data_IF_746927459177
#
_entry.id   IF_746927459177
#
_cell.length_a   1.000
_cell.length_b   1.000
_cell.length_c   1.000
_cell.angle_alpha   90.00
_cell.angle_beta   90.00
_cell.angle_gamma   90.00
#
_symmetry.space_group_name_H-M   'P 1'
#
loop_
_entity.id
_entity.type
_entity.pdbx_description
1 polymer ?
#
# COMPACT_ATOMS: atom_id res chain seq x y z
N UNK A 1 -9.22 -76.90 3.26
CA UNK A 1 -8.15 -77.52 2.59
C UNK A 1 -9.14 -76.24 1.17
N UNK A 2 -7.97 -75.65 0.86
CA UNK A 2 -7.38 -74.57 -0.76
C UNK A 2 -8.78 -73.59 -0.48
N UNK A 3 -8.13 -72.44 -0.78
CA UNK A 3 -8.75 -71.01 -1.18
C UNK A 3 -9.33 -70.12 -0.56
N UNK A 4 -8.92 -69.23 -0.39
CA UNK A 4 -8.58 -67.75 -1.32
C UNK A 4 -8.36 -66.27 -0.84
N UNK A 5 -7.49 -65.97 -1.86
CA UNK A 5 -7.26 -64.47 -1.42
C UNK A 5 -5.58 -63.82 -0.52
N UNK A 6 -5.08 -63.03 -0.92
CA UNK A 6 -4.74 -62.07 -1.91
C UNK A 6 -3.45 -61.96 -2.38
N UNK A 7 -2.97 -61.74 -3.54
CA UNK A 7 -1.61 -61.42 -3.95
C UNK A 7 -1.08 -59.87 -3.43
N UNK A 8 0.05 -59.91 -2.74
CA UNK A 8 1.20 -58.89 -3.09
C UNK A 8 2.05 -58.51 -3.61
N UNK A 9 1.92 -57.07 -4.02
CA UNK A 9 3.83 -56.94 -4.67
C UNK A 9 3.20 -55.45 -5.49
N UNK A 10 4.21 -54.54 -5.59
CA UNK A 10 5.58 -53.97 -4.60
C UNK A 10 5.51 -52.58 -5.08
N UNK A 11 6.31 -51.85 -4.63
CA UNK A 11 7.07 -50.33 -4.73
C UNK A 11 5.88 -48.83 -4.35
N UNK A 12 6.99 -48.22 -3.98
CA UNK A 12 5.96 -46.95 -3.06
C UNK A 12 5.99 -45.81 -3.61
N UNK A 13 6.65 -44.54 -2.77
CA UNK A 13 5.82 -43.26 -2.17
C UNK A 13 5.09 -42.49 -2.93
N UNK A 14 3.76 -41.96 -2.36
CA UNK A 14 3.01 -41.02 -3.20
C UNK A 14 3.56 -39.61 -2.93
N UNK A 15 3.18 -39.05 -4.43
CA UNK A 15 3.45 -37.27 -4.69
C UNK A 15 2.81 -36.18 -4.08
N UNK A 16 3.48 -35.47 -4.02
CA UNK A 16 2.96 -34.15 -3.69
C UNK A 16 1.34 -34.17 -4.29
N UNK A 17 0.61 -33.46 -3.42
CA UNK A 17 -1.19 -32.71 -3.99
C UNK A 17 -0.66 -32.19 -4.89
N UNK A 18 -1.26 -32.39 -6.16
CA UNK A 18 -1.78 -31.60 -6.94
C UNK A 18 -2.76 -30.08 -7.32
N UNK A 19 -1.95 -29.14 -6.83
CA UNK A 19 -2.73 -28.03 -7.00
C UNK A 19 -3.49 -27.84 -8.21
N UNK A 20 -5.10 -27.93 -8.33
CA UNK A 20 -6.02 -27.88 -9.44
C UNK A 20 -5.82 -26.56 -9.90
N UNK A 21 -5.16 -26.32 -11.00
CA UNK A 21 -5.24 -25.04 -12.21
C UNK A 21 -6.58 -25.02 -12.49
N UNK A 22 -7.81 -24.62 -11.62
CA UNK A 22 -8.79 -23.84 -12.20
C UNK A 22 -9.69 -23.19 -11.10
N UNK A 23 -9.65 -21.63 -11.12
CA UNK A 23 -10.61 -20.54 -11.25
C UNK A 23 -9.91 -19.34 -11.17
N UNK A 24 -9.54 -19.06 -12.20
CA UNK A 24 -9.63 -17.82 -13.01
C UNK A 24 -10.77 -16.98 -12.82
N UNK A 25 -11.01 -16.07 -11.92
CA UNK A 25 -12.72 -15.63 -11.91
C UNK A 25 -12.56 -14.50 -13.06
N UNK A 26 -13.11 -14.82 -14.04
CA UNK A 26 -13.37 -13.98 -14.63
C UNK A 26 -14.41 -12.97 -14.19
N UNK A 27 -13.99 -11.61 -14.28
CA UNK A 27 -14.92 -10.41 -14.05
C UNK A 27 -15.75 -10.21 -15.06
N UNK A 28 -16.78 -10.83 -15.19
CA UNK A 28 -18.13 -10.35 -16.13
C UNK A 28 -18.80 -8.78 -15.54
N UNK A 29 -17.79 -7.89 -16.14
CA UNK A 29 -18.69 -6.85 -16.41
C UNK A 29 -19.81 -7.06 -17.40
N UNK A 30 -20.77 -6.84 -16.64
CA UNK A 30 -22.48 -6.98 -17.63
C UNK A 30 -21.94 -7.15 -19.46
N UNK A 31 -22.65 -7.75 -19.73
CA UNK A 31 -23.23 -7.82 -21.14
C UNK A 31 -23.86 -7.04 -21.50
N UNK A 32 -23.88 -5.90 -21.55
CA UNK A 32 -24.96 -4.84 -22.23
C UNK A 32 -24.51 -4.26 -23.38
N UNK A 33 -24.64 -4.74 -24.60
CA UNK A 33 -25.16 -3.96 -25.91
C UNK A 33 -23.09 -4.37 -26.43
N UNK A 34 -22.94 -4.08 -27.92
CA UNK A 34 -21.75 -4.42 -28.25
C UNK A 34 -21.00 -3.10 -28.33
N UNK A 35 -20.90 -1.89 -27.48
CA UNK A 35 -20.40 -0.66 -27.66
C UNK A 35 -19.32 -0.80 -26.84
N UNK A 36 -18.21 -0.54 -27.79
CA UNK A 36 -16.86 -0.22 -27.54
C UNK A 36 -17.08 0.85 -25.86
N UNK A 37 -16.65 0.51 -24.58
CA UNK A 37 -16.77 1.31 -23.74
C UNK A 37 -15.47 2.53 -23.80
N UNK A 38 -15.83 3.75 -23.89
CA UNK A 38 -15.21 4.99 -24.52
C UNK A 38 -13.81 4.75 -23.48
N UNK A 39 -12.47 4.93 -24.02
CA UNK A 39 -11.52 5.56 -23.58
C UNK A 39 -11.54 7.03 -22.19
N UNK A 40 -12.49 7.43 -22.31
CA UNK A 40 -12.67 8.32 -21.55
C UNK A 40 -14.08 7.96 -20.74
N UNK A 41 -13.44 7.47 -19.24
CA UNK A 41 -14.98 7.35 -18.41
C UNK A 41 -14.52 9.05 -17.93
N UNK A 42 -16.05 9.46 -17.95
CA UNK A 42 -16.20 10.43 -16.49
C UNK A 42 -15.51 9.98 -15.38
N UNK A 43 -15.22 10.57 -14.35
CA UNK A 43 -15.04 10.79 -12.89
C UNK A 43 -16.11 10.33 -12.44
N UNK A 44 -16.30 9.54 -11.28
CA UNK A 44 -17.73 8.98 -10.69
C UNK A 44 -18.54 10.09 -9.64
N UNK A 45 -18.02 11.56 -9.64
CA UNK A 45 -17.70 12.44 -9.07
C UNK A 45 -17.73 13.70 -9.57
N UNK A 46 -18.68 14.96 -9.63
CA UNK A 46 -18.08 15.87 -10.31
C UNK A 46 -16.62 16.69 -9.96
N UNK A 47 -15.71 16.90 -10.68
CA UNK A 47 -14.48 17.26 -10.36
C UNK A 47 -14.55 18.96 -10.29
N UNK A 48 -13.77 19.87 -9.53
CA UNK A 48 -13.68 20.88 -8.64
C UNK A 48 -12.86 21.85 -9.84
N UNK A 49 -13.46 22.59 -10.36
CA UNK A 49 -12.98 23.57 -11.35
C UNK A 49 -11.61 24.23 -10.94
N UNK A 50 -11.28 24.61 -9.32
CA UNK A 50 -10.23 25.41 -8.52
C UNK A 50 -9.08 23.80 -8.19
N UNK A 51 -9.55 22.93 -8.18
CA UNK A 51 -8.44 21.82 -8.54
C UNK A 51 -7.87 21.52 -9.69
N UNK A 52 -8.85 22.06 -10.71
CA UNK A 52 -8.54 21.33 -12.11
C UNK A 52 -7.37 22.36 -12.90
N UNK A 53 -7.70 23.72 -12.41
CA UNK A 53 -7.16 24.93 -12.76
C UNK A 53 -5.98 24.81 -12.23
N UNK A 54 -5.82 24.50 -10.43
CA UNK A 54 -4.43 23.96 -10.26
C UNK A 54 -3.51 22.98 -10.73
N UNK A 55 -4.32 22.06 -10.96
CA UNK A 55 -3.27 21.11 -12.06
C UNK A 55 -3.20 21.66 -13.19
N UNK A 56 -3.60 22.15 -13.81
CA UNK A 56 -3.54 22.55 -15.14
C UNK A 56 -2.26 23.60 -15.36
N UNK A 57 -2.35 24.22 -14.31
CA UNK A 57 -0.74 25.20 -14.14
C UNK A 57 0.31 24.24 -13.48
N UNK A 58 0.20 22.79 -12.75
CA UNK A 58 1.26 22.17 -12.30
C UNK A 58 1.81 21.37 -13.43
N UNK A 59 0.98 21.16 -14.87
CA UNK A 59 1.00 20.60 -16.03
C UNK A 59 1.69 21.59 -16.91
N UNK A 60 1.73 22.60 -16.53
CA UNK A 60 1.94 23.79 -17.81
C UNK A 60 3.46 23.34 -18.55
N UNK A 61 4.41 23.03 -18.17
CA UNK A 61 5.80 22.35 -19.01
C UNK A 61 5.62 20.78 -18.89
N UNK A 62 4.77 20.24 -18.28
CA UNK A 62 4.77 18.60 -18.79
C UNK A 62 4.46 17.95 -20.10
N UNK A 63 4.19 18.64 -20.91
CA UNK A 63 3.36 18.45 -22.64
C UNK A 63 2.62 17.65 -22.08
N UNK A 64 1.65 17.29 -23.14
CA UNK A 64 0.42 16.84 -23.28
C UNK A 64 0.72 15.00 -23.30
N UNK A 65 0.19 14.26 -22.86
CA UNK A 65 0.18 12.70 -22.51
C UNK A 65 -0.78 11.50 -23.44
N UNK A 66 0.05 10.73 -24.45
CA UNK A 66 -1.21 10.06 -25.55
C UNK A 66 -1.13 8.27 -24.29
N UNK A 67 -2.02 8.26 -24.57
CA UNK A 67 -1.66 6.50 -24.15
C UNK A 67 -2.72 5.87 -25.27
N UNK A 68 -2.00 5.00 -26.07
CA UNK A 68 -2.17 3.68 -26.99
C UNK A 68 -2.64 2.39 -26.83
N UNK A 69 -4.12 2.25 -26.60
CA UNK A 69 -4.78 1.29 -25.37
C UNK A 69 -5.53 0.40 -27.03
N UNK A 70 -4.58 -0.92 -27.64
CA UNK A 70 -4.62 -1.50 -28.70
C UNK A 70 -4.56 -0.67 -29.51
N UNK A 71 -5.75 -0.64 -30.93
CA UNK A 71 -5.50 0.71 -32.25
C UNK A 71 -6.63 1.74 -31.38
N UNK A 72 -7.07 1.84 -30.80
CA UNK A 72 -7.31 3.22 -29.71
C UNK A 72 -6.26 4.25 -28.98
N UNK A 73 -6.48 5.19 -29.53
CA UNK A 73 -5.97 6.20 -28.45
C UNK A 73 -6.66 7.77 -28.08
N UNK A 74 -6.39 7.93 -26.83
CA UNK A 74 -6.67 9.29 -26.25
C UNK A 74 -4.99 10.07 -25.69
N UNK A 75 -5.51 11.26 -26.04
CA UNK A 75 -4.34 12.18 -25.36
C UNK A 75 -5.03 13.66 -24.53
N UNK A 76 -4.51 13.59 -23.06
CA UNK A 76 -4.50 14.69 -22.55
C UNK A 76 -3.75 15.76 -22.93
N UNK A 77 -4.50 16.88 -22.62
CA UNK A 77 -3.49 18.32 -22.86
C UNK A 77 -3.92 19.29 -22.26
N UNK A 78 -2.49 20.28 -21.59
CA UNK A 78 -3.39 21.39 -21.25
C UNK A 78 -3.65 22.56 -22.01
N UNK A 79 -4.53 22.74 -21.84
CA UNK A 79 -5.26 24.21 -22.92
C UNK A 79 -5.97 25.51 -21.33
N UNK A 80 -4.72 26.21 -21.57
CA UNK A 80 -5.10 27.83 -20.48
C UNK A 80 -5.40 26.81 -19.36
N UNK A 81 -6.28 27.39 -18.93
CA UNK A 81 -6.35 26.98 -17.01
C UNK A 81 -6.88 25.31 -16.92
N UNK A 82 -7.55 24.98 -18.17
CA UNK A 82 -8.07 23.32 -18.53
C UNK A 82 -7.23 22.44 -18.89
N UNK A 83 -7.85 21.03 -18.64
CA UNK A 83 -7.33 19.66 -19.46
C UNK A 83 -8.17 19.36 -20.28
N UNK A 84 -7.79 19.27 -21.90
CA UNK A 84 -8.48 19.30 -22.92
C UNK A 84 -8.17 17.27 -22.96
N UNK A 85 -9.15 16.47 -23.22
CA UNK A 85 -8.98 15.24 -23.93
C UNK A 85 -9.59 14.88 -25.17
N UNK A 86 -8.44 14.38 -25.66
CA UNK A 86 -8.68 14.35 -27.44
C UNK A 86 -8.62 12.47 -27.78
N UNK A 87 -9.99 11.95 -28.01
CA UNK A 87 -9.63 10.84 -28.77
C UNK A 87 -9.27 10.55 -30.14
N UNK A 88 -8.45 9.74 -30.39
CA UNK A 88 -7.87 8.77 -31.53
C UNK A 88 -6.53 10.21 -32.03
N UNK A 89 -6.30 11.08 -30.84
CA UNK A 89 -5.30 11.71 -31.43
C UNK A 89 -4.13 11.21 -31.23
N UNK A 90 -2.66 11.04 -31.79
CA UNK A 90 -1.56 10.37 -31.05
C UNK A 90 -0.31 11.47 -30.95
N UNK A 91 -0.96 13.24 -30.84
CA UNK A 91 -0.16 14.51 -30.43
C UNK A 91 0.52 14.52 -29.83
N UNK A 92 0.71 13.48 -28.71
CA UNK A 92 1.39 14.19 -27.10
C UNK A 92 2.73 13.98 -26.86
N UNK A 93 3.35 14.98 -26.54
CA UNK A 93 4.99 14.09 -26.23
C UNK A 93 5.19 13.12 -25.81
N UNK A 94 4.75 12.47 -24.72
CA UNK A 94 4.79 11.17 -24.13
C UNK A 94 3.91 10.33 -24.68
N UNK A 95 4.00 9.12 -25.19
CA UNK A 95 3.57 8.51 -25.51
C UNK A 95 3.31 7.01 -24.81
N UNK A 96 2.52 6.81 -24.31
CA UNK A 96 2.61 5.39 -23.50
C UNK A 96 1.71 4.28 -24.25
N UNK A 97 2.33 3.20 -24.65
CA UNK A 97 1.21 1.90 -25.22
C UNK A 97 1.25 0.72 -23.88
N UNK A 98 0.03 0.73 -23.74
CA UNK A 98 -0.66 -0.61 -22.68
C UNK A 98 -1.79 -1.43 -23.51
N UNK A 99 -2.02 -2.73 -22.43
CA UNK A 99 -2.91 -3.88 -22.72
C UNK A 99 -4.32 -2.89 -22.49
N UNK A 100 -5.50 -3.15 -23.37
CA UNK A 100 -7.20 -2.48 -22.21
C UNK A 100 -6.87 -2.90 -21.07
N UNK A 101 -6.79 -3.86 -21.19
CA UNK A 101 -6.46 -4.53 -19.53
C UNK A 101 -6.05 -3.56 -18.44
N UNK A 102 -4.58 -3.45 -18.81
CA UNK A 102 -3.57 -2.67 -17.95
C UNK A 102 -4.19 -1.23 -17.76
N UNK A 103 -4.91 -0.55 -19.22
CA UNK A 103 -5.20 0.45 -19.07
C UNK A 103 -6.50 0.91 -18.08
N UNK A 104 -7.58 -0.18 -17.95
CA UNK A 104 -9.01 -0.51 -17.75
C UNK A 104 -8.72 -0.36 -15.70
N UNK A 105 -7.21 -1.14 -15.50
CA UNK A 105 -7.08 -1.45 -14.22
C UNK A 105 -5.98 -0.03 -13.46
N UNK A 106 -5.56 0.61 -14.35
CA UNK A 106 -4.92 1.90 -14.28
C UNK A 106 -6.12 2.82 -14.28
N UNK A 107 -6.89 3.01 -14.78
CA UNK A 107 -8.02 4.32 -14.89
C UNK A 107 -9.19 3.68 -13.66
N UNK A 108 -8.98 2.23 -12.83
CA UNK A 108 -10.04 1.55 -12.13
C UNK A 108 -9.19 1.47 -10.76
N UNK A 109 -8.12 2.47 -10.62
CA UNK A 109 -6.94 2.24 -9.57
C UNK A 109 -6.91 1.23 -8.86
N UNK A 110 -7.09 -0.20 -9.94
CA UNK A 110 -6.48 -1.53 -9.31
C UNK A 110 -4.99 -1.57 -9.29
N UNK A 111 -4.52 -1.19 -10.46
CA UNK A 111 -2.97 -0.82 -10.80
C UNK A 111 -2.18 0.31 -10.77
N UNK A 112 -1.29 0.67 -10.43
CA UNK A 112 -1.28 2.38 -10.73
C UNK A 112 0.07 2.24 -12.11
N UNK A 113 0.16 3.59 -12.22
CA UNK A 113 1.23 3.76 -13.73
C UNK A 113 2.45 3.01 -13.06
N UNK A 114 3.11 3.17 -11.76
CA UNK A 114 4.49 2.32 -11.24
C UNK A 114 4.66 1.22 -11.28
N UNK A 115 3.19 0.69 -10.99
CA UNK A 115 3.22 -0.80 -11.18
C UNK A 115 3.20 -1.49 -12.71
N UNK A 116 2.15 -0.60 -13.51
CA UNK A 116 2.49 -1.30 -14.62
C UNK A 116 3.88 -1.23 -15.27
N UNK A 117 4.41 -0.11 -15.35
CA UNK A 117 5.55 -0.26 -15.44
C UNK A 117 6.70 -0.95 -15.19
N UNK A 118 6.64 -1.19 -13.91
CA UNK A 118 7.82 -2.24 -13.05
C UNK A 118 7.16 -3.66 -13.30
N UNK A 119 6.10 -4.16 -13.89
CA UNK A 119 6.02 -5.21 -14.53
C UNK A 119 5.59 -5.67 -15.83
N UNK A 120 6.25 -4.73 -16.79
CA UNK A 120 6.64 -4.63 -17.76
C UNK A 120 4.85 -4.85 -18.76
N UNK A 121 3.70 -4.35 -18.21
CA UNK A 121 2.73 -4.16 -18.71
C UNK A 121 2.29 -2.49 -19.26
N UNK A 122 3.55 -1.66 -19.21
CA UNK A 122 3.43 -0.14 -20.34
C UNK A 122 4.80 -0.49 -21.31
N UNK A 123 4.48 -0.03 -22.26
CA UNK A 123 5.89 0.86 -22.63
C UNK A 123 5.77 2.56 -23.21
N UNK A 124 7.29 2.73 -23.42
CA UNK A 124 6.69 4.30 -23.88
C UNK A 124 7.55 4.45 -25.19
N UNK A 125 6.64 4.84 -26.72
CA UNK A 125 6.99 5.01 -27.69
C UNK A 125 7.70 6.34 -28.45
N UNK A 126 7.63 7.12 -27.34
CA UNK A 126 8.03 8.88 -27.16
C UNK A 126 7.94 9.70 -25.78
N UNK A 127 8.62 9.81 -25.26
CA UNK A 127 8.97 10.71 -23.63
C UNK A 127 9.33 9.60 -22.93
N UNK A 128 8.47 9.49 -21.87
CA UNK A 128 9.24 8.69 -20.58
C UNK A 128 8.46 8.72 -18.98
N UNK A 129 8.99 8.13 -18.44
CA UNK A 129 8.19 8.11 -17.11
C UNK A 129 8.35 9.24 -16.16
N UNK A 130 8.75 10.17 -16.26
CA UNK A 130 8.93 11.41 -15.76
C UNK A 130 7.79 12.04 -16.05
N UNK A 131 7.33 12.26 -17.35
CA UNK A 131 6.03 12.73 -17.83
C UNK A 131 5.03 12.09 -17.25
N UNK A 132 5.32 10.31 -17.58
CA UNK A 132 3.78 9.91 -17.09
C UNK A 132 3.65 10.38 -15.54
N UNK A 133 4.58 10.30 -14.79
CA UNK A 133 4.48 10.53 -13.18
C UNK A 133 4.21 11.82 -13.07
N UNK A 134 4.43 12.93 -13.86
CA UNK A 134 3.80 14.16 -13.69
C UNK A 134 1.89 14.35 -13.92
N UNK A 135 1.70 13.54 -15.07
CA UNK A 135 -0.01 13.20 -15.46
C UNK A 135 -0.79 12.73 -14.38
N UNK A 136 0.09 11.55 -13.72
CA UNK A 136 -0.22 10.57 -12.60
C UNK A 136 -1.48 11.05 -11.83
N UNK A 137 -0.86 12.03 -10.97
CA UNK A 137 -1.95 12.38 -10.43
C UNK A 137 -3.31 12.98 -10.56
N UNK A 138 -2.99 13.53 -11.82
CA UNK A 138 -4.31 14.18 -12.18
C UNK A 138 -5.18 13.54 -13.23
N UNK A 139 -4.35 12.49 -13.76
CA UNK A 139 -5.47 10.85 -14.29
C UNK A 139 -6.20 10.53 -13.12
N UNK A 140 -5.72 10.18 -11.95
CA UNK A 140 -6.17 9.54 -10.68
C UNK A 140 -7.54 10.77 -10.66
N UNK A 141 -7.19 12.21 -10.71
CA UNK A 141 -8.16 12.64 -10.83
C UNK A 141 -9.03 12.63 -11.26
N UNK A 142 -8.69 12.63 -13.12
CA UNK A 142 -10.19 12.66 -13.97
C UNK A 142 -10.81 11.23 -14.33
N UNK A 143 -9.89 10.62 -13.62
CA UNK A 143 -10.80 8.86 -13.55
C UNK A 143 -11.52 8.59 -12.45
N UNK A 144 -10.88 9.13 -11.58
CA UNK A 144 -11.41 8.30 -9.95
C UNK A 144 -11.92 9.41 -8.84
N UNK A 145 -11.66 10.29 -9.35
CA UNK A 145 -11.74 11.47 -8.08
C UNK A 145 -11.13 11.53 -7.18
N UNK A 146 -9.85 11.68 -7.43
CA UNK A 146 -8.96 11.49 -6.20
C UNK A 146 -8.14 12.86 -7.04
N UNK A 147 -8.18 13.89 -5.84
CA UNK A 147 -7.51 15.25 -6.32
C UNK A 147 -5.67 14.62 -5.87
N UNK A 148 -5.01 15.48 -6.63
CA UNK A 148 -3.93 16.14 -6.38
C UNK A 148 -3.25 16.51 -5.14
N UNK A 149 -2.66 16.07 -4.69
CA UNK A 149 -2.80 16.96 -3.12
C UNK A 149 -1.38 18.28 -3.23
N UNK A 150 -2.09 19.25 -2.11
CA UNK A 150 -1.60 20.65 -2.21
C UNK A 150 -1.51 20.83 -0.92
N UNK A 151 -0.59 21.00 -0.06
CA UNK A 151 -0.18 21.72 1.05
C UNK A 151 -0.94 22.95 1.38
N UNK A 152 -1.16 24.18 0.26
CA UNK A 152 -2.15 25.36 0.19
C UNK A 152 -3.62 25.27 0.95
N UNK A 153 -4.22 23.57 0.25
CA UNK A 153 -5.56 23.11 0.20
C UNK A 153 -5.81 22.32 1.50
N UNK A 154 -4.25 21.54 1.99
CA UNK A 154 -4.90 20.94 3.35
C UNK A 154 -5.14 21.03 4.55
N UNK A 155 -6.92 21.48 4.66
CA UNK A 155 -7.46 21.97 5.89
C UNK A 155 -7.37 20.87 7.06
N UNK A 156 -6.30 21.29 8.06
CA UNK A 156 -6.27 20.82 9.77
C UNK A 156 -7.22 21.25 10.26
N UNK A 157 -8.39 22.00 9.91
CA UNK A 157 -9.15 22.50 10.86
C UNK A 157 -9.12 22.78 12.42
N UNK A 158 -8.09 23.64 12.59
CA UNK A 158 -7.02 24.11 13.28
C UNK A 158 -6.61 22.98 14.80
N UNK A 159 -6.22 21.62 14.01
CA UNK A 159 -6.12 20.48 15.05
C UNK A 159 -4.74 20.53 15.04
N UNK A 160 -4.20 20.34 16.36
CA UNK A 160 -3.02 20.06 16.37
C UNK A 160 -2.26 18.88 15.91
N UNK A 161 -1.42 18.75 14.99
CA UNK A 161 -0.45 17.95 14.21
C UNK A 161 -0.30 16.93 15.40
N UNK A 162 0.39 17.75 16.20
CA UNK A 162 1.25 16.32 17.21
C UNK A 162 0.35 16.31 18.40
N UNK A 163 -0.75 16.40 18.34
CA UNK A 163 -1.42 15.65 19.62
C UNK A 163 -1.31 14.30 19.79
N UNK A 164 -1.62 14.16 20.88
CA UNK A 164 -1.40 12.40 21.13
C UNK A 164 -2.90 12.08 22.50
N UNK A 165 -3.12 10.85 22.07
CA UNK A 165 -4.37 10.70 22.56
C UNK A 165 -3.73 9.36 23.79
N UNK A 166 -5.62 9.49 24.33
CA UNK A 166 -5.23 7.91 24.88
C UNK A 166 -6.64 7.00 24.73
N UNK A 167 -6.71 6.06 25.38
CA UNK A 167 -8.25 5.19 25.29
C UNK A 167 -9.42 5.80 26.10
N UNK A 168 -8.79 7.01 26.96
CA UNK A 168 -9.86 7.35 27.49
C UNK A 168 -10.68 8.66 26.87
N UNK A 169 -10.28 8.91 25.90
CA UNK A 169 -11.11 9.53 24.67
C UNK A 169 -11.91 8.74 24.06
N UNK A 170 -13.33 10.01 24.02
CA UNK A 170 -14.17 9.15 23.60
C UNK A 170 -14.25 8.84 21.93
N UNK A 171 -14.60 8.38 20.76
CA UNK A 171 -14.90 7.40 19.59
C UNK A 171 -14.73 8.79 18.93
N UNK A 172 -15.78 9.55 19.04
CA UNK A 172 -15.96 10.98 18.34
C UNK A 172 -14.56 11.68 17.64
N UNK A 173 -14.10 12.29 18.82
CA UNK A 173 -12.84 12.82 19.27
C UNK A 173 -11.64 12.21 18.21
N UNK A 174 -11.69 11.10 18.60
CA UNK A 174 -10.11 10.05 18.12
C UNK A 174 -10.87 9.69 16.40
N UNK A 175 -12.17 9.64 15.97
CA UNK A 175 -12.37 9.74 14.76
C UNK A 175 -12.39 11.10 14.29
N UNK A 176 -12.56 11.74 14.44
CA UNK A 176 -13.14 13.45 13.93
C UNK A 176 -11.14 13.39 13.54
N UNK A 177 -10.59 13.20 14.70
CA UNK A 177 -8.99 13.48 14.46
C UNK A 177 -8.26 12.62 13.14
N UNK A 178 -9.05 10.88 13.13
CA UNK A 178 -8.35 10.10 11.96
C UNK A 178 -8.34 10.70 10.60
N UNK A 179 -9.65 11.00 10.97
CA UNK A 179 -10.14 12.04 9.68
C UNK A 179 -10.26 13.40 9.01
N UNK A 180 -9.45 14.12 9.74
CA UNK A 180 -8.50 15.08 9.80
C UNK A 180 -7.20 14.99 9.23
N UNK A 181 -6.45 14.31 10.13
CA UNK A 181 -4.98 14.23 9.85
C UNK A 181 -4.41 12.60 9.20
N UNK A 182 -5.29 12.15 9.04
CA UNK A 182 -5.42 10.19 8.31
C UNK A 182 -4.58 9.56 9.10
N UNK A 183 -3.85 10.29 10.48
CA UNK A 183 -3.37 9.34 11.65
C UNK A 183 -3.69 10.18 12.91
N UNK A 184 -3.49 8.74 14.04
CA UNK A 184 -3.61 8.86 15.29
C UNK A 184 -1.98 8.65 16.01
N UNK A 185 -1.69 9.29 17.25
CA UNK A 185 -0.74 8.60 18.05
C UNK A 185 -1.75 8.54 19.41
N UNK A 186 -2.03 7.06 20.17
CA UNK A 186 -2.69 6.88 21.15
C UNK A 186 -1.40 6.05 21.74
N UNK A 187 -1.24 6.37 23.50
CA UNK A 187 -0.52 6.45 24.56
C UNK A 187 -0.55 5.44 25.35
N UNK A 188 0.09 4.68 25.79
CA UNK A 188 -0.05 3.66 26.66
C UNK A 188 -1.02 2.85 26.62
N UNK A 189 -1.50 2.06 25.27
CA UNK A 189 -2.70 1.46 25.05
C UNK A 189 -2.05 -0.12 25.83
N UNK A 190 -1.28 -0.29 25.88
CA UNK A 190 -0.74 -1.64 26.81
C UNK A 190 0.77 -1.53 27.52
N UNK A 191 0.28 -2.34 28.23
CA UNK A 191 1.49 -3.09 29.12
C UNK A 191 2.56 -3.18 29.25
N UNK A 192 3.54 -2.39 30.04
CA UNK A 192 5.05 -2.90 29.58
C UNK A 192 5.28 -4.08 29.81
N UNK A 193 4.70 -4.98 30.10
CA UNK A 193 4.49 -6.67 30.31
C UNK A 193 3.99 -7.39 28.99
N UNK A 194 2.93 -6.88 28.61
CA UNK A 194 2.25 -7.34 27.92
C UNK A 194 3.48 -6.89 26.33
N UNK A 195 4.06 -5.77 26.21
CA UNK A 195 5.15 -5.83 25.40
C UNK A 195 6.36 -6.36 25.68
N UNK A 196 7.24 -6.77 26.63
CA UNK A 196 7.53 -8.04 26.54
C UNK A 196 7.62 -9.11 26.56
N UNK A 197 6.40 -9.90 26.51
CA UNK A 197 5.81 -11.23 26.50
C UNK A 197 5.63 -10.91 24.70
N UNK A 198 5.50 -9.95 24.11
CA UNK A 198 5.25 -10.16 22.66
C UNK A 198 6.71 -9.95 21.62
N UNK A 199 7.40 -9.23 22.77
CA UNK A 199 9.03 -9.10 22.49
C UNK A 199 10.05 -10.91 22.04
N UNK A 200 9.53 -11.18 23.54
CA UNK A 200 9.90 -12.50 23.66
C UNK A 200 9.55 -13.10 22.17
N UNK A 201 8.64 -13.30 22.13
CA UNK A 201 8.00 -13.94 20.86
C UNK A 201 7.82 -13.81 19.52
N UNK A 202 8.23 -12.39 19.26
CA UNK A 202 9.10 -12.05 18.21
C UNK A 202 10.56 -12.52 18.11
N UNK A 203 11.10 -12.46 19.15
CA UNK A 203 12.72 -13.29 19.17
C UNK A 203 12.64 -14.72 18.78
N UNK A 204 11.65 -15.20 19.44
CA UNK A 204 11.48 -17.05 18.95
C UNK A 204 11.15 -16.84 17.58
N UNK A 205 10.10 -16.19 16.99
CA UNK A 205 9.53 -16.10 15.73
C UNK A 205 11.56 -15.99 14.56
N UNK A 206 11.91 -15.15 14.92
CA UNK A 206 13.13 -14.51 14.41
C UNK A 206 14.20 -15.66 14.25
N UNK A 207 14.06 -16.36 15.60
CA UNK A 207 15.05 -17.51 15.95
C UNK A 207 14.99 -18.58 14.84
N UNK A 208 13.98 -18.40 14.47
CA UNK A 208 13.01 -19.93 13.42
C UNK A 208 13.39 -19.21 12.22
N UNK A 209 13.05 -17.86 11.52
CA UNK A 209 13.26 -17.37 10.28
C UNK A 209 14.47 -17.83 9.13
N UNK A 210 13.82 -17.95 8.51
CA UNK A 210 15.18 -18.38 7.08
C UNK A 210 14.96 -17.73 5.68
N UNK A 211 15.91 -16.99 4.68
CA UNK A 211 15.54 -16.31 3.84
C UNK A 211 14.93 -17.50 2.90
N UNK A 212 13.86 -17.41 2.10
CA UNK A 212 12.92 -18.02 0.87
C UNK A 212 11.89 -18.66 1.60
N UNK A 213 11.48 -18.63 3.30
CA UNK A 213 10.75 -19.52 3.88
C UNK A 213 8.74 -18.73 3.68
N UNK A 214 8.79 -18.06 3.18
CA UNK A 214 7.32 -17.18 2.38
C UNK A 214 7.04 -16.85 3.57
N UNK A 215 7.52 -16.45 4.64
CA UNK A 215 7.64 -15.97 6.12
C UNK A 215 8.14 -14.57 6.97
N UNK A 216 9.13 -14.45 6.35
CA UNK A 216 10.11 -12.85 6.71
C UNK A 216 11.05 -12.85 5.69
N UNK A 217 10.70 -11.31 5.82
CA UNK A 217 11.79 -11.01 4.58
C UNK A 217 13.27 -10.38 4.94
N UNK A 218 14.33 -10.17 4.38
CA UNK A 218 15.35 -9.97 4.53
C UNK A 218 15.61 -8.81 3.46
N UNK A 219 16.71 -8.51 4.83
CA UNK A 219 17.16 -6.88 3.46
C UNK A 219 18.84 -7.25 3.38
N UNK A 220 19.81 -6.96 2.75
CA UNK A 220 21.32 -6.51 3.11
C UNK A 220 21.60 -5.11 3.73
N UNK A 221 22.22 -5.55 5.10
CA UNK A 221 22.98 -4.57 5.69
C UNK A 221 24.32 -3.45 5.12
N UNK A 222 24.86 -3.27 6.10
CA UNK A 222 25.64 -2.14 5.85
C UNK A 222 27.37 -2.44 5.37
N UNK A 223 27.19 -4.20 6.08
CA UNK A 223 28.43 -5.03 5.97
C UNK A 223 28.05 -5.80 4.86
N UNK A 224 27.00 -5.36 4.17
CA UNK A 224 27.08 -6.90 3.49
C UNK A 224 26.20 -8.26 3.87
N UNK A 225 25.80 -8.28 5.25
CA UNK A 225 25.25 -9.11 6.17
C UNK A 225 23.71 -9.43 4.94
N UNK A 226 23.14 -10.23 5.68
CA UNK A 226 21.94 -10.51 5.71
C UNK A 226 20.68 -10.27 7.15
N UNK A 227 19.98 -9.49 7.31
CA UNK A 227 19.61 -9.41 8.13
C UNK A 227 17.90 -9.12 8.35
N UNK A 228 17.39 -9.72 9.14
CA UNK A 228 15.89 -9.95 9.04
C UNK A 228 15.14 -8.32 9.12
N UNK A 229 14.36 -8.03 8.62
CA UNK A 229 13.68 -7.19 8.23
C UNK A 229 12.12 -7.38 8.70
N UNK A 230 10.92 -7.53 8.20
CA UNK A 230 9.89 -8.19 8.62
C UNK A 230 9.59 -9.88 8.76
N UNK A 231 8.23 -10.27 9.62
CA UNK A 231 7.91 -11.36 10.11
C UNK A 231 6.56 -11.00 9.72
N UNK A 232 5.56 -11.76 8.15
CA UNK A 232 5.02 -12.03 7.75
C UNK A 232 4.16 -13.42 8.61
N UNK A 233 2.32 -12.72 8.77
CA UNK A 233 1.75 -14.11 8.85
C UNK A 233 1.83 -14.51 10.50
N UNK A 234 2.42 -13.22 11.35
CA UNK A 234 3.53 -13.59 12.70
C UNK A 234 2.25 -14.34 13.57
N UNK A 235 0.50 -13.57 13.75
CA UNK A 235 -0.21 -14.04 14.26
C UNK A 235 -0.30 -15.78 13.72
N UNK A 236 -0.81 -16.36 13.15
CA UNK A 236 -0.88 -17.77 12.83
C UNK A 236 -0.16 -18.18 13.53
N UNK A 237 1.45 -18.04 13.74
CA UNK A 237 2.45 -18.63 15.03
C UNK A 237 2.64 -18.76 15.86
N UNK A 238 1.74 -17.91 16.71
CA UNK A 238 1.62 -17.28 17.84
C UNK A 238 0.27 -16.55 18.81
N UNK A 239 -0.14 -17.47 19.32
CA UNK A 239 -0.91 -17.02 19.90
C UNK A 239 -0.75 -16.10 21.24
N UNK A 240 0.01 -15.68 21.22
CA UNK A 240 0.12 -13.86 21.97
C UNK A 240 -0.07 -13.02 20.96
N UNK A 241 0.82 -13.15 19.50
CA UNK A 241 0.78 -11.96 19.13
C UNK A 241 -0.70 -12.04 18.20
N UNK A 242 -1.21 -13.11 18.51
CA UNK A 242 -2.83 -13.24 17.74
C UNK A 242 -3.68 -12.53 18.81
N UNK A 243 -3.15 -12.74 20.45
CA UNK A 243 -4.00 -12.04 20.96
C UNK A 243 -3.91 -10.29 20.89
N UNK A 244 -2.85 -9.75 20.73
CA UNK A 244 -2.93 -8.71 20.27
C UNK A 244 -3.56 -8.47 18.92
N UNK A 245 -3.54 -8.94 18.31
CA UNK A 245 -4.72 -8.39 17.16
C UNK A 245 -6.14 -8.51 17.07
N UNK A 246 -6.34 -9.49 17.72
CA UNK A 246 -7.93 -9.96 18.35
C UNK A 246 -8.09 -8.89 19.50
N UNK A 247 -7.57 -7.89 20.24
CA UNK A 247 -7.42 -6.91 21.16
C UNK A 247 -8.94 -6.34 21.31
N UNK A 248 -9.59 -5.90 22.02
CA UNK A 248 -10.67 -5.19 22.09
C UNK A 248 -10.32 -3.59 21.42
N UNK A 249 -9.06 -3.22 22.16
CA UNK A 249 -8.39 -1.60 21.95
C UNK A 249 -7.79 -1.81 20.12
N UNK A 250 -7.33 -2.93 19.80
CA UNK A 250 -7.08 -2.56 18.67
C UNK A 250 -8.29 -2.82 17.45
N UNK A 251 -9.52 -3.48 17.80
CA UNK A 251 -10.56 -4.10 17.56
C UNK A 251 -11.39 -2.30 17.21
N UNK A 252 -10.99 -1.82 18.44
CA UNK A 252 -11.55 -0.31 18.67
C UNK A 252 -11.47 1.03 17.54
N UNK A 253 -9.91 0.72 17.26
CA UNK A 253 -9.20 1.75 16.73
C UNK A 253 -9.13 1.48 15.49
N UNK A 254 -9.13 0.20 15.02
CA UNK A 254 -8.81 -0.34 13.62
C UNK A 254 -10.18 0.27 12.94
N UNK A 255 -11.34 0.59 13.24
CA UNK A 255 -12.28 0.84 13.04
C UNK A 255 -13.46 2.10 13.20
N UNK A 256 -12.58 2.89 13.88
CA UNK A 256 -13.03 4.56 13.83
C UNK A 256 -13.23 5.36 13.01
N UNK A 257 -12.78 4.58 11.49
CA UNK A 257 -13.66 5.13 10.66
C UNK A 257 -15.07 4.67 9.59
N UNK A 258 -14.60 3.20 9.41
CA UNK A 258 -16.09 2.64 8.93
C UNK A 258 -15.52 1.77 10.16
N UNK A 259 -16.85 0.33 10.93
CA UNK A 259 -17.20 -0.83 11.51
C UNK A 259 -17.18 -1.46 10.38
N UNK A 260 -17.23 -2.04 9.46
CA UNK A 260 -17.15 -3.09 8.40
C UNK A 260 -15.22 -3.07 8.33
N UNK A 261 -14.11 -2.86 8.53
CA UNK A 261 -13.42 -2.92 8.09
C UNK A 261 -12.72 -4.29 8.98
N UNK A 262 -11.87 -5.02 8.52
CA UNK A 262 -11.79 -6.56 9.29
C UNK A 262 -10.12 -6.49 9.53
N UNK A 263 -9.26 -7.67 10.03
CA UNK A 263 -7.88 -7.86 10.47
C UNK A 263 -8.00 -8.77 8.98
N UNK A 264 -6.75 -8.64 8.54
CA UNK A 264 -6.66 -9.81 7.85
C UNK A 264 -5.02 -10.77 7.70
N UNK A 265 -5.33 -11.80 9.19
CA UNK A 265 -4.42 -12.70 9.24
C UNK A 265 -3.75 -13.21 8.41
N UNK A 266 -4.26 -14.20 7.51
CA UNK A 266 -4.24 -15.06 6.32
C UNK A 266 -3.69 -14.72 5.02
N UNK A 267 -3.67 -12.95 4.49
CA UNK A 267 -3.96 -12.50 3.53
C UNK A 267 -3.28 -11.53 3.61
N UNK A 268 -2.73 -10.96 2.29
CA UNK A 268 -1.96 -9.85 2.52
C UNK A 268 0.03 -10.11 3.13
N UNK A 269 0.03 -9.23 4.15
CA UNK A 269 1.34 -9.98 4.63
C UNK A 269 0.82 -10.16 6.07
N UNK A 270 -0.52 -10.98 6.59
CA UNK A 270 -1.03 -10.70 7.29
C UNK A 270 -0.88 -9.89 8.39
N UNK A 271 -0.73 -10.18 10.11
CA UNK A 271 -0.01 -9.26 10.74
C UNK A 271 0.88 -9.22 10.74
N UNK A 272 1.70 -8.03 10.38
CA UNK A 272 3.09 -8.67 10.41
C UNK A 272 3.86 -7.79 10.90
N UNK A 273 5.16 -8.28 12.03
CA UNK A 273 6.29 -7.64 12.61
C UNK A 273 7.25 -7.11 11.72
N UNK A 274 7.27 -5.95 11.82
CA UNK A 274 8.61 -4.87 10.97
C UNK A 274 9.74 -4.58 12.33
N UNK A 275 10.98 -5.07 11.59
CA UNK A 275 12.06 -5.23 12.15
C UNK A 275 13.20 -3.84 11.75
N UNK A 276 12.99 -2.70 12.53
CA UNK A 276 13.71 -1.89 11.88
C UNK A 276 15.53 -2.20 12.16
N UNK A 277 16.10 -2.56 11.08
CA UNK A 277 17.60 -3.13 11.38
C UNK A 277 18.63 -1.66 11.10
N UNK A 278 19.17 -1.84 12.43
CA UNK A 278 20.05 -0.37 12.17
C UNK A 278 20.83 0.19 10.93
N UNK A 279 21.07 1.36 10.63
CA UNK A 279 22.21 1.34 9.02
C UNK A 279 21.62 1.56 8.41
N UNK A 280 21.98 1.86 7.31
CA UNK A 280 22.06 2.32 5.50
C UNK A 280 21.68 0.50 4.95
N UNK A 281 20.75 -0.21 5.18
CA UNK A 281 20.62 -0.91 4.26
C UNK A 281 20.55 -1.52 3.02
N UNK A 282 20.22 -2.60 2.19
CA UNK A 282 20.02 -2.34 1.00
C UNK A 282 18.61 -3.09 0.48
N UNK A 283 17.67 -2.75 0.51
CA UNK A 283 16.05 -3.25 0.29
C UNK A 283 15.65 -2.58 1.61
N UNK A 284 13.74 -2.95 1.70
CA UNK A 284 12.56 -2.61 2.11
C UNK A 284 12.82 -1.95 3.96
N UNK A 285 13.62 -1.80 4.39
CA UNK A 285 14.02 -2.03 6.07
C UNK A 285 13.99 -0.21 5.69
N UNK A 286 14.23 0.44 5.04
CA UNK A 286 14.22 1.77 5.37
C UNK A 286 12.83 2.53 4.48
N UNK A 287 11.91 2.34 4.66
CA UNK A 287 10.66 2.53 3.92
C UNK A 287 10.47 4.15 3.05
N UNK A 288 10.78 4.18 2.30
CA UNK A 288 10.92 5.67 1.75
C UNK A 288 9.58 6.56 1.25
N UNK A 289 9.04 7.61 1.24
CA UNK A 289 7.66 8.28 1.38
C UNK A 289 6.58 7.40 0.10
N UNK A 290 5.81 6.81 0.78
CA UNK A 290 4.86 6.21 -0.16
C UNK A 290 3.12 6.23 0.46
N UNK A 291 2.52 5.63 -0.27
CA UNK A 291 0.97 5.16 0.10
C UNK A 291 1.15 3.77 0.26
N UNK A 292 0.54 3.11 1.03
CA UNK A 292 0.74 2.18 1.08
C UNK A 292 -0.31 1.34 -0.21
N UNK A 293 -1.28 1.88 -0.90
CA UNK A 293 -2.05 1.37 -1.87
C UNK A 293 -1.01 2.29 -3.32
N UNK A 294 0.41 2.50 -3.08
CA UNK A 294 1.14 3.40 -4.26
C UNK A 294 1.40 2.47 -5.47
N UNK A 295 1.35 1.15 -5.07
CA UNK A 295 1.00 0.06 -6.37
C UNK A 295 0.29 0.08 -6.52
N UNK A 296 -0.88 0.35 -6.58
CA UNK A 296 -2.13 -0.25 -6.77
C UNK A 296 -3.04 -0.46 -5.37
N UNK A 297 -4.27 -1.01 -5.92
CA UNK A 297 -5.03 -1.36 -4.81
C UNK A 297 -6.17 -0.54 -4.33
N UNK A 298 -5.95 0.58 -4.72
CA UNK A 298 -6.80 1.98 -3.74
C UNK A 298 -8.27 1.38 -4.12
N UNK A 299 -8.45 1.15 -5.35
CA UNK A 299 -10.02 0.78 -5.62
C UNK A 299 -10.72 -0.61 -4.48
N UNK A 300 -10.05 -1.26 -4.10
CA UNK A 300 -10.38 -2.42 -3.44
C UNK A 300 -9.94 -2.80 -2.09
N UNK A 301 -8.73 -1.38 -1.26
CA UNK A 301 -8.31 -1.56 -0.24
C UNK A 301 -8.94 -0.52 0.30
N UNK A 302 -8.81 0.92 -0.24
CA UNK A 302 -8.86 2.10 0.55
C UNK A 302 -10.46 2.37 0.80
N UNK A 303 -10.93 2.75 1.90
CA UNK A 303 -9.96 3.23 3.70
C UNK A 303 -9.66 2.04 3.92
N UNK A 304 -8.04 1.63 4.11
CA UNK A 304 -7.74 0.16 5.17
C UNK A 304 -6.80 1.52 6.47
N UNK A 305 -7.08 0.59 7.72
CA UNK A 305 -6.22 1.56 8.56
C UNK A 305 -5.49 0.52 9.14
N UNK A 306 -4.08 0.84 9.22
CA UNK A 306 -3.13 0.44 9.89
C UNK A 306 -2.81 0.45 11.06
N UNK A 307 -3.10 -0.36 11.91
CA UNK A 307 -2.97 -0.04 13.78
C UNK A 307 -1.41 -0.69 13.70
N UNK A 308 -0.61 0.51 14.51
CA UNK A 308 1.05 -0.09 14.46
C UNK A 308 0.85 -0.57 16.71
N UNK A 309 1.10 -1.26 16.93
CA UNK A 309 1.38 -1.40 17.90
C UNK A 309 3.07 -1.44 18.20
N UNK A 310 3.91 -0.18 19.21
CA UNK A 310 4.91 -0.17 19.41
C UNK A 310 5.25 -0.98 20.20
N UNK A 311 5.85 -2.21 19.94
CA UNK A 311 6.85 -3.36 21.05
C UNK A 311 7.75 -2.96 21.19
N UNK A 312 8.75 -2.19 20.69
CA UNK A 312 9.90 -1.02 21.28
C UNK A 312 9.17 0.36 21.08
N UNK A 313 10.22 1.09 21.87
CA UNK A 313 9.91 2.58 21.49
C UNK A 313 10.22 3.03 20.00
N UNK A 314 10.02 4.05 20.25
CA UNK A 314 10.18 4.57 18.47
C UNK A 314 10.58 6.11 18.77
N UNK A 315 11.71 6.45 18.60
CA UNK A 315 11.65 7.99 17.70
C UNK A 315 12.93 8.48 16.63
N UNK A 316 13.59 9.55 16.51
CA UNK A 316 14.71 9.82 15.31
C UNK A 316 15.89 8.90 15.29
N UNK A 317 16.41 8.80 16.31
CA UNK A 317 17.29 7.77 16.64
C UNK A 317 17.34 5.98 16.33
N UNK A 318 16.13 5.46 16.15
CA UNK A 318 15.45 4.32 15.70
C UNK A 318 14.64 4.11 14.62
N UNK A 319 14.60 5.23 13.81
CA UNK A 319 13.48 5.46 12.15
C UNK A 319 12.19 5.49 12.75
N UNK A 320 11.70 6.14 13.34
CA UNK A 320 10.12 7.02 13.72
C UNK A 320 9.39 7.11 12.76
N UNK A 321 8.09 7.15 12.73
CA UNK A 321 7.56 7.21 11.67
C UNK A 321 7.30 8.37 11.18
N UNK A 322 7.27 9.09 10.05
CA UNK A 322 6.79 10.20 9.29
C UNK A 322 5.57 10.18 8.48
N UNK A 323 4.97 11.09 8.41
CA UNK A 323 3.52 11.83 8.11
C UNK A 323 3.71 13.04 7.53
N UNK A 324 2.94 13.09 6.62
CA UNK A 324 1.74 14.41 6.02
C UNK A 324 0.64 14.10 6.22
N UNK A 325 0.18 15.22 7.60
CA UNK A 325 -1.31 15.65 7.42
C UNK A 325 -2.54 15.53 6.84
N UNK A 326 -3.47 15.16 6.76
CA UNK A 326 -4.29 15.55 5.73
C UNK A 326 -4.26 14.85 4.11
N UNK A 327 -3.14 14.21 4.01
CA UNK A 327 -2.24 13.54 2.73
C UNK A 327 -3.66 12.70 2.35
N UNK A 328 -4.17 11.85 3.02
CA UNK A 328 -5.12 10.43 2.64
C UNK A 328 -6.47 10.76 1.62
N UNK A 329 -6.74 10.14 1.19
CA UNK A 329 -7.43 10.33 0.10
C UNK A 329 -6.92 11.31 -0.91
N UNK A 330 -5.51 11.49 -1.74
CA UNK A 330 -5.25 12.45 -2.49
C UNK A 330 -3.77 11.77 -2.81
N UNK A 331 -4.08 12.15 -4.45
CA UNK A 331 -2.08 11.91 -5.07
C UNK A 331 -1.34 12.46 -5.43
N UNK A 332 0.08 11.96 -4.63
CA UNK A 332 0.75 12.64 -4.59
C UNK A 332 2.04 12.68 -5.98
N UNK A 333 2.46 14.09 -6.07
CA UNK A 333 3.44 13.33 -7.40
C UNK A 333 4.55 13.10 -6.44
N UNK A 334 4.67 12.42 -7.87
CA UNK A 334 6.39 11.27 -7.77
C UNK A 334 7.58 12.88 -7.46
N UNK A 335 8.39 12.68 -6.52
CA UNK A 335 9.35 13.70 -6.07
C UNK A 335 8.63 14.90 -5.69
N UNK A 336 7.27 14.72 -5.16
CA UNK A 336 6.77 15.66 -4.42
C UNK A 336 7.94 16.64 -3.50
N UNK A 337 8.78 16.00 -2.54
CA UNK A 337 10.14 16.91 -2.09
C UNK A 337 10.57 17.76 -3.07
N UNK A 338 11.04 17.75 -4.17
CA UNK A 338 11.38 18.31 -5.09
C UNK A 338 10.38 19.33 -5.55
N UNK A 339 8.60 19.30 -5.54
CA UNK A 339 7.98 20.25 -6.08
C UNK A 339 7.05 20.86 -5.32
N UNK A 340 7.10 20.27 -3.81
CA UNK A 340 5.42 21.21 -3.32
C UNK A 340 7.10 21.83 -1.96
N UNK A 341 6.96 22.76 -1.68
CA UNK A 341 7.14 23.99 -0.52
C UNK A 341 5.90 23.98 0.83
N UNK A 342 6.22 24.19 1.84
CA UNK A 342 5.83 24.40 3.02
C UNK A 342 4.83 23.26 3.38
N UNK A 343 5.01 21.86 2.60
CA UNK A 343 4.28 20.45 3.28
C UNK A 343 4.47 20.02 4.74
N UNK A 344 3.61 20.05 5.50
CA UNK A 344 3.59 19.53 7.05
C UNK A 344 4.19 18.23 6.87
N UNK A 345 5.22 17.81 7.54
CA UNK A 345 5.59 16.61 7.80
C UNK A 345 5.98 16.25 9.35
N UNK A 346 5.45 15.73 9.94
CA UNK A 346 5.12 15.67 11.60
C UNK A 346 6.06 14.06 11.62
N UNK A 347 6.89 13.88 12.43
CA UNK A 347 7.57 12.46 13.19
C UNK A 347 7.26 12.13 13.99
N UNK A 348 6.47 11.20 14.57
CA UNK A 348 5.84 10.43 15.85
C UNK A 348 6.53 9.70 16.38
N UNK A 349 7.31 10.11 17.78
CA UNK A 349 7.62 9.77 18.75
C UNK A 349 6.82 8.72 19.36
N UNK A 350 7.48 7.51 19.99
CA UNK A 350 6.44 6.53 20.71
C UNK A 350 7.25 5.67 21.73
N UNK A 351 6.47 5.59 23.03
CA UNK A 351 7.00 4.49 23.89
C UNK A 351 6.26 3.41 23.62
N UNK A 352 7.06 2.20 24.04
CA UNK A 352 7.10 0.72 24.01
C UNK A 352 5.16 0.94 25.03
N UNK A 353 3.94 -0.02 23.76
CA UNK A 353 3.06 -0.16 24.09
C UNK A 353 2.00 1.40 23.78
N UNK A 354 2.90 1.87 22.78
CA UNK A 354 1.74 3.42 22.63
C UNK A 354 1.36 2.67 20.79
N UNK A 355 0.19 3.13 20.30
CA UNK A 355 -0.27 2.63 19.16
C UNK A 355 -0.38 3.36 18.48
N UNK A 356 0.11 3.13 16.95
CA UNK A 356 -0.03 4.32 15.66
C UNK A 356 -1.37 3.94 15.10
N UNK A 357 -2.02 4.92 14.14
CA UNK A 357 -3.21 4.42 13.85
C UNK A 357 -3.14 5.40 12.40
N UNK A 358 -3.06 4.78 11.51
CA UNK A 358 -2.99 5.62 10.10
C UNK A 358 -3.69 5.01 8.68
N UNK A 359 -4.23 5.72 8.07
CA UNK A 359 -5.16 5.44 6.81
C UNK A 359 -3.94 5.07 6.02
N UNK A 360 -4.41 4.02 5.32
CA UNK A 360 -2.99 3.39 4.15
C UNK A 360 -2.82 4.26 3.11
N UNK A 361 -3.57 5.15 2.74
CA UNK A 361 -3.28 6.25 1.36
C UNK A 361 -2.80 7.29 2.26
N UNK A 362 -2.54 7.11 3.34
CA UNK A 362 -1.86 8.65 4.17
C UNK A 362 -0.24 8.37 3.25
N UNK A 363 0.39 9.48 3.12
CA UNK A 363 1.87 9.76 2.44
C UNK A 363 2.37 9.70 4.08
N UNK A 364 3.24 8.41 4.23
CA UNK A 364 4.24 8.42 5.21
C UNK A 364 5.00 7.75 4.51
N UNK A 365 6.70 7.50 5.78
CA UNK A 365 7.87 6.72 5.55
C UNK A 365 8.26 6.29 6.90
N UNK A 366 8.92 5.36 6.78
CA UNK A 366 10.05 5.15 8.02
C UNK A 366 11.14 5.84 7.18
N UNK A 367 12.25 6.57 7.72
CA UNK A 367 13.24 7.27 7.37
C UNK A 367 14.60 6.16 8.04
N UNK A 368 15.64 6.88 7.41
CA UNK A 368 16.64 5.96 7.75
C UNK A 368 16.55 5.88 9.28
N UNK A 369 17.45 5.61 10.24
CA UNK A 369 17.75 5.56 11.83
C UNK A 369 18.76 6.84 12.21
N UNK A 370 18.83 7.76 12.84
CA UNK A 370 19.89 8.87 12.90
C UNK A 370 21.12 8.19 13.92
N UNK A 371 20.64 6.72 14.54
CA UNK A 371 21.85 6.13 15.05
C UNK A 371 21.93 5.00 15.10
N UNK A 372 22.36 3.76 15.66
CA UNK A 372 22.41 2.50 15.51
C UNK A 372 21.23 1.88 16.53
N UNK A 373 20.32 2.67 16.66
CA UNK A 373 19.03 2.28 17.04
C UNK A 373 18.50 1.27 16.13
N UNK A 374 17.58 0.12 16.64
CA UNK A 374 15.94 -0.59 15.68
C UNK A 374 14.80 -0.20 16.62
N UNK A 375 13.94 -0.85 16.00
CA UNK A 375 12.59 -0.79 16.35
C UNK A 375 11.84 -1.76 16.11
N UNK A 376 11.00 -2.25 17.19
CA UNK A 376 9.93 -3.12 16.77
C UNK A 376 8.49 -2.64 16.68
N UNK A 377 7.84 -2.61 15.51
CA UNK A 377 6.57 -2.23 15.85
C UNK A 377 5.61 -3.80 14.82
N UNK A 378 4.39 -4.40 15.35
CA UNK A 378 3.71 -5.03 14.82
C UNK A 378 2.30 -4.49 14.10
N UNK A 379 2.37 -4.36 13.29
CA UNK A 379 0.80 -3.48 12.12
C UNK A 379 -0.11 -4.83 12.16
N UNK A 380 -1.14 -4.07 12.36
CA UNK A 380 -2.45 -4.93 12.08
C UNK A 380 -3.33 -4.06 11.07
N UNK A 381 -3.57 -4.70 10.34
CA UNK A 381 -4.39 -4.05 9.42
C UNK A 381 -5.67 -4.36 8.95
N UNK A 382 -6.62 -3.29 8.93
CA UNK A 382 -8.17 -3.59 8.77
C UNK A 382 -8.43 -3.16 7.49
N UNK A 383 -8.85 -3.86 6.98
CA UNK A 383 -9.29 -3.79 5.40
C UNK A 383 -11.11 -3.64 4.99
N UNK A 384 -10.94 -2.94 4.26
CA UNK A 384 -12.61 -3.16 3.53
C UNK A 384 -13.01 -4.65 3.46
N UNK A 385 -14.08 -4.98 3.19
CA UNK A 385 -14.71 -6.49 2.92
C UNK A 385 -14.43 -6.32 1.35
N UNK A 386 -14.60 -5.94 0.69
CA UNK A 386 -13.99 -5.36 -0.72
C UNK A 386 -12.96 -6.23 -1.04
N UNK A 387 -11.80 -5.85 -0.31
CA UNK A 387 -10.37 -6.58 -0.37
C UNK A 387 -10.82 -8.60 -0.56
N UNK A 388 -11.50 -8.73 0.43
CA UNK A 388 -11.92 -10.31 0.75
C UNK A 388 -12.10 -10.95 -0.06
N UNK A 389 -12.95 -10.00 -0.95
CA UNK A 389 -13.57 -10.66 -2.20
C UNK A 389 -12.50 -10.84 -3.79
N UNK A 390 -11.59 -10.53 -3.37
CA UNK A 390 -10.53 -10.37 -4.53
C UNK A 390 -9.08 -10.60 -3.88
N UNK A 391 -8.61 -10.90 -2.90
CA UNK A 391 -7.64 -11.16 -1.82
C UNK A 391 -7.73 -12.54 -1.43
N UNK A 392 -7.23 -13.70 -1.92
CA UNK A 392 -8.19 -14.90 -0.77
C UNK A 392 -6.42 -15.57 -0.08
N UNK A 393 -6.93 -16.07 1.00
CA UNK A 393 -5.95 -16.80 2.16
C UNK A 393 -4.39 -16.98 1.10
N UNK A 394 -3.06 -16.58 1.76
CA UNK A 394 -1.70 -17.02 1.39
C UNK A 394 -1.20 -15.95 0.13
N UNK A 395 -2.43 -14.93 -0.42
CA UNK A 395 -2.10 -14.03 -1.33
C UNK A 395 -2.07 -12.49 -1.01
N UNK A 396 -0.91 -12.13 -1.62
CA UNK A 396 -1.19 -10.70 -1.27
C UNK A 396 -1.63 -9.65 -2.78
N UNK A 397 -2.16 -8.59 -3.14
CA UNK A 397 -2.30 -7.37 -3.67
C UNK A 397 -1.07 -7.58 -4.64
N UNK A 398 0.25 -7.22 -4.11
CA UNK A 398 1.64 -7.33 -4.59
C UNK A 398 2.41 -8.50 -5.19
N UNK A 399 1.80 -9.68 -5.09
CA UNK A 399 1.85 -11.10 -5.58
C UNK A 399 1.17 -10.87 -7.11
N UNK A 400 0.04 -10.23 -7.73
CA UNK A 400 -0.01 -9.66 -8.64
C UNK A 400 0.98 -8.83 -9.73
N UNK A 401 1.87 -8.37 -9.12
CA UNK A 401 2.98 -7.91 -9.45
C UNK A 401 4.47 -8.62 -9.38
N UNK A 402 4.16 -9.36 -8.26
CA UNK A 402 5.65 -9.99 -8.30
C UNK A 402 6.13 -11.44 -9.06
N UNK A 403 4.90 -11.81 -9.90
CA UNK A 403 5.03 -12.63 -11.15
C UNK A 403 5.56 -12.36 -12.29
N UNK A 404 6.11 -11.27 -11.97
CA UNK A 404 7.47 -11.22 -13.05
C UNK A 404 8.75 -10.06 -12.23
N UNK A 405 8.99 -9.80 -11.16
CA UNK A 405 9.99 -9.24 -10.50
C UNK A 405 11.16 -9.62 -9.77
N UNK A 406 11.30 -11.54 -10.12
CA UNK A 406 11.99 -12.24 -9.88
C UNK A 406 12.91 -12.32 -11.52
N UNK A 407 12.98 -11.30 -12.37
CA UNK A 407 13.71 -11.04 -13.38
C UNK A 407 14.62 -10.07 -13.28
N UNK A 408 14.51 -8.86 -12.10
CA UNK A 408 14.73 -7.46 -11.94
C UNK A 408 15.88 -7.99 -11.09
N UNK A 409 15.91 -8.72 -10.24
CA UNK A 409 16.69 -8.87 -8.93
C UNK A 409 17.96 -9.71 -9.49
N UNK A 410 17.98 -10.51 -10.84
CA UNK A 410 18.89 -10.74 -11.47
C UNK A 410 19.56 -10.40 -12.54
N UNK A 411 19.91 -8.69 -12.49
CA UNK A 411 19.98 -7.79 -13.08
C UNK A 411 20.77 -6.81 -12.61
N UNK A 412 21.16 -7.21 -10.99
CA UNK A 412 22.14 -6.45 -10.62
C UNK A 412 23.07 -7.81 -10.15
#
# INVERSE_FOLDING_TARGET
>A
MRSTQAGVGLFPPDAPPRVSRRNVVAITLAVLDNRLVPLTRTAPTALDPDVLESAARDLASAGAITFLVGDEAVTYAVEGSTIRVGEGQRTGDAVVRLSRRAWDDMVGQIRTAINLLLSDELSFERGGFDQLADWDPVLRYLHAGVPPYDPARADLAGRDPLATFTLDENDAELTAQLQTMGYLHVRGVFATDEMRAANREVDRLAAEARPGDDRSWWVTDEDGGSALCRLVYATLRSPVLAALENDPRIRRLGTLIDPALRPAPDRMEGSAVLLKVPGNTSGLSNIPWHQDCGMGGHALMCPAVSVGIQLTGSDASTGNLQVVPGSHGQAIHYRWEHRLQGVPVVSIDTAPGDVTVHVQDLMHASPRPTATGGRRTMYVTHYPPQLFEHVGPGEAFNDLVRNRTERVARLQ
#
